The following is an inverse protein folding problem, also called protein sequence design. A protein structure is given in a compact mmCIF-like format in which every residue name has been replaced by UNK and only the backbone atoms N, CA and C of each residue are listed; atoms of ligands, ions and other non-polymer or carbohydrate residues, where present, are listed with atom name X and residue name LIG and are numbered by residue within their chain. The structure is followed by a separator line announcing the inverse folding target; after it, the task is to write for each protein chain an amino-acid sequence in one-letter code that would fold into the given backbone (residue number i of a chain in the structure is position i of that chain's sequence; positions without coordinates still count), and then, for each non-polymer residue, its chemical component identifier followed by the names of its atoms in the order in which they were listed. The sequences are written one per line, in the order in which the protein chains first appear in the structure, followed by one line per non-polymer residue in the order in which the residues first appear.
data_IF_251995058588
#
_entry.id   IF_251995058588
#
_cell.length_a   1.000
_cell.length_b   1.000
_cell.length_c   1.000
_cell.angle_alpha   90.00
_cell.angle_beta   90.00
_cell.angle_gamma   90.00
#
_symmetry.space_group_name_H-M   'P 1'
#
loop_
_entity.id
_entity.type
_entity.pdbx_description
1 polymer ?
#
# COMPACT_ATOMS: atom_id res chain seq x y z
N UNK A 1 4.61 -7.66 -15.40
CA UNK A 1 4.10 -6.09 -16.36
C UNK A 1 4.79 -5.12 -15.28
N UNK A 2 5.45 -3.83 -15.44
CA UNK A 2 5.87 -3.03 -14.86
C UNK A 2 4.52 -1.93 -14.59
N UNK A 3 4.75 -1.36 -13.32
CA UNK A 3 4.27 -0.53 -13.51
C UNK A 3 4.50 1.38 -13.26
N UNK A 4 3.68 1.78 -13.96
CA UNK A 4 3.82 3.04 -14.80
C UNK A 4 4.60 4.49 -13.76
N UNK A 5 5.03 5.02 -13.87
CA UNK A 5 5.07 6.52 -13.29
C UNK A 5 3.50 7.05 -13.34
N UNK A 6 3.11 7.41 -14.18
CA UNK A 6 1.92 7.91 -13.95
C UNK A 6 1.15 7.58 -12.89
N UNK A 7 1.32 5.78 -12.56
CA UNK A 7 0.40 5.48 -11.85
C UNK A 7 1.08 5.36 -9.99
N UNK A 8 2.28 5.59 -10.34
CA UNK A 8 2.74 5.56 -9.04
C UNK A 8 2.53 7.32 -8.50
N UNK A 9 2.65 8.48 -9.27
CA UNK A 9 2.07 10.00 -9.05
C UNK A 9 0.80 9.73 -8.58
N UNK A 10 0.07 9.16 -9.05
CA UNK A 10 -1.37 9.34 -8.84
C UNK A 10 -1.66 8.72 -7.49
N UNK A 11 -1.15 7.75 -7.10
CA UNK A 11 -1.02 7.12 -5.69
C UNK A 11 -0.38 8.09 -4.80
N UNK A 12 0.47 8.81 -4.73
CA UNK A 12 1.16 9.02 -3.97
C UNK A 12 0.10 10.64 -4.02
N UNK A 13 -0.17 11.19 -4.85
CA UNK A 13 -0.92 12.34 -4.51
C UNK A 13 -2.22 12.04 -3.76
N UNK A 14 -2.98 10.75 -3.85
CA UNK A 14 -4.23 10.47 -2.94
C UNK A 14 -3.20 10.27 -1.56
N UNK A 15 -2.71 8.97 -1.66
CA UNK A 15 -2.06 9.35 -0.13
C UNK A 15 -2.03 10.56 0.63
N UNK A 16 -1.42 11.51 0.04
CA UNK A 16 -1.17 13.12 0.35
C UNK A 16 -2.56 13.65 0.62
N UNK A 17 -3.64 13.55 -0.18
CA UNK A 17 -4.75 13.89 -0.40
C UNK A 17 -5.84 13.42 0.91
N UNK A 18 -5.21 12.54 1.53
CA UNK A 18 -5.89 11.27 3.23
C UNK A 18 -5.22 12.05 3.67
N UNK A 19 -4.34 12.76 3.66
CA UNK A 19 -3.93 13.50 5.11
C UNK A 19 -2.58 12.97 5.48
N UNK A 20 -1.44 11.52 4.54
CA UNK A 20 -0.29 11.16 5.10
C UNK A 20 0.58 12.61 4.48
N UNK A 21 1.34 12.55 5.77
CA UNK A 21 2.24 13.83 4.96
C UNK A 21 3.86 13.00 5.01
N UNK A 22 4.30 11.96 5.39
CA UNK A 22 5.70 11.19 5.26
C UNK A 22 5.09 10.00 4.41
N UNK A 23 5.28 10.47 2.98
CA UNK A 23 4.52 9.18 1.68
C UNK A 23 6.08 9.00 0.93
N UNK A 24 6.62 7.72 0.91
CA UNK A 24 7.78 7.96 -0.23
C UNK A 24 7.13 6.80 -0.64
N UNK A 25 8.37 6.24 -2.00
CA UNK A 25 8.31 5.49 -2.85
C UNK A 25 9.67 4.79 -2.78
N UNK A 26 9.99 4.38 -3.51
CA UNK A 26 11.22 3.42 -3.65
C UNK A 26 11.40 2.58 -5.57
N UNK A 27 11.89 2.68 -6.45
CA UNK A 27 11.59 2.06 -7.54
C UNK A 27 12.05 0.31 -7.19
N UNK A 28 11.95 -0.39 -7.50
CA UNK A 28 11.97 -1.70 -7.84
C UNK A 28 11.93 -3.11 -8.80
N UNK A 29 12.20 -3.03 -9.55
CA UNK A 29 12.85 -3.92 -10.43
C UNK A 29 11.25 -3.60 -11.60
N UNK A 30 11.15 -2.11 -11.90
CA UNK A 30 9.75 -2.24 -12.66
C UNK A 30 8.80 -1.94 -11.98
N UNK A 31 8.45 -2.26 -10.38
CA UNK A 31 7.52 -1.71 -9.51
C UNK A 31 8.35 -0.93 -8.55
N UNK A 32 7.30 -0.17 -7.35
CA UNK A 32 7.52 0.33 -6.37
C UNK A 32 6.89 -0.17 -5.55
N UNK A 33 7.60 0.10 -4.53
CA UNK A 33 7.69 -0.03 -2.74
C UNK A 33 7.68 1.27 -2.16
N UNK A 34 6.37 1.52 -1.31
CA UNK A 34 5.63 2.46 -0.84
C UNK A 34 5.55 2.75 0.91
N UNK A 35 6.19 3.89 1.00
CA UNK A 35 6.58 4.09 2.87
C UNK A 35 5.50 5.33 3.21
N UNK A 36 5.13 4.63 4.29
CA UNK A 36 4.26 5.65 5.05
C UNK A 36 4.43 6.04 6.50
N UNK A 37 5.13 6.86 7.03
CA UNK A 37 5.79 7.51 8.16
C UNK A 37 6.94 6.18 8.59
N UNK A 38 7.38 6.32 7.52
CA UNK A 38 8.53 5.27 7.55
C UNK A 38 8.28 3.82 7.92
N UNK A 39 7.04 3.42 7.45
CA UNK A 39 6.90 1.83 7.60
C UNK A 39 6.53 1.24 5.99
N UNK A 40 7.41 0.26 5.12
CA UNK A 40 6.93 0.04 4.37
C UNK A 40 5.52 -0.47 3.71
N UNK A 41 4.42 0.08 3.79
CA UNK A 41 3.26 -0.38 3.73
C UNK A 41 2.75 -1.49 2.81
N UNK A 42 3.69 -1.34 1.32
CA UNK A 42 2.91 -2.18 0.89
C UNK A 42 3.78 -1.12 -0.85
N UNK A 43 3.03 -1.83 -1.83
CA UNK A 43 3.94 -1.34 -3.11
C UNK A 43 3.03 -1.07 -4.09
N UNK A 44 3.61 -0.93 -5.41
CA UNK A 44 2.21 -1.03 -6.61
C UNK A 44 3.01 -1.56 -7.68
N UNK A 45 2.03 -2.79 -8.03
CA UNK A 45 2.68 -3.73 -8.89
C UNK A 45 1.48 -3.81 -10.13
N UNK A 46 2.26 -4.03 -11.23
CA UNK A 46 1.13 -3.84 -12.55
C UNK A 46 0.19 -3.20 -12.22
N UNK A 47 0.10 -1.91 -11.75
CA UNK A 47 -0.39 -0.71 -11.91
C UNK A 47 -1.84 -0.84 -10.68
N UNK A 48 -1.68 -1.35 -9.73
CA UNK A 48 -2.13 -1.81 -8.50
C UNK A 48 -1.34 -1.97 -7.38
N UNK A 49 -2.43 -0.67 -6.09
CA UNK A 49 -2.06 -0.43 -4.62
C UNK A 49 -1.73 -2.04 -4.22
N UNK A 50 -1.27 -2.25 -3.88
CA UNK A 50 -1.15 -3.39 -3.06
C UNK A 50 -0.58 -3.38 -1.65
N UNK A 51 -1.48 -3.88 -0.29
CA UNK A 51 -0.60 -3.54 1.17
C UNK A 51 -0.23 -4.87 1.55
N UNK A 52 0.02 -4.43 2.50
CA UNK A 52 0.74 -6.12 3.22
C UNK A 52 -0.22 -6.41 4.36
N UNK A 53 -0.63 -7.86 4.39
CA UNK A 53 -1.58 -7.99 4.96
C UNK A 53 -0.61 -8.12 7.19
N UNK A 54 -1.58 -7.67 7.53
CA UNK A 54 -1.61 -7.81 9.45
C UNK A 54 -2.62 -7.76 10.07
N UNK A 55 -2.85 -8.00 11.35
CA UNK A 55 -3.71 -7.66 12.23
C UNK A 55 -4.47 -6.81 11.97
N UNK A 56 -4.36 -5.51 11.64
CA UNK A 56 -4.64 -4.24 11.98
C UNK A 56 -5.27 -4.13 10.47
N UNK A 57 -5.57 -4.74 9.36
CA UNK A 57 -6.22 -4.50 7.89
C UNK A 57 -6.86 -5.91 7.51
N UNK A 58 -7.27 -6.83 8.40
CA UNK A 58 -7.81 -8.37 7.73
C UNK A 58 -9.30 -7.64 8.09
N UNK A 59 -9.84 -6.46 8.81
CA UNK A 59 -11.38 -6.88 8.25
C UNK A 59 -11.84 -5.66 7.62
N UNK A 60 -11.14 -5.06 6.51
CA UNK A 60 -11.29 -4.47 5.70
C UNK A 60 -12.43 -4.85 4.20
N UNK A 61 -12.39 -6.19 4.34
CA UNK A 61 -12.74 -7.05 3.22
C UNK A 61 -12.12 -7.01 1.73
N UNK A 62 -10.73 -6.63 1.83
CA UNK A 62 -10.23 -6.47 0.10
C UNK A 62 -10.07 -7.69 -0.33
N UNK A 63 -10.09 -7.72 -1.45
CA UNK A 63 -9.48 -8.87 -2.31
C UNK A 63 -7.90 -9.37 -2.07
N UNK A 64 -7.47 -10.42 -2.38
CA UNK A 64 -6.19 -10.87 -2.47
C UNK A 64 -5.63 -11.00 -3.56
N UNK A 65 -4.53 -10.53 -3.87
CA UNK A 65 -3.46 -10.50 -5.16
C UNK A 65 -2.53 -10.69 -4.83
N UNK A 66 -1.35 -11.25 -5.76
CA UNK A 66 -0.49 -11.69 -5.93
C UNK A 66 0.56 -10.75 -6.78
N UNK A 67 1.08 -10.30 -5.63
CA UNK A 67 2.12 -8.89 -6.33
C UNK A 67 2.94 -8.89 -7.43
N UNK A 68 3.91 -10.38 -7.63
CA UNK A 68 4.61 -10.61 -8.30
C UNK A 68 4.41 -12.61 -8.28
N UNK A 69 4.55 -13.76 -9.56
CA UNK A 69 4.76 -15.01 -9.65
C UNK A 69 5.94 -15.48 -8.17
N UNK A 70 5.23 -16.22 -7.57
CA UNK A 70 5.69 -16.81 -6.15
C UNK A 70 6.02 -16.20 -4.77
N UNK A 71 5.62 -14.88 -5.19
CA UNK A 71 5.56 -14.03 -3.56
C UNK A 71 4.08 -14.52 -3.01
N UNK A 72 4.02 -14.21 -1.91
CA UNK A 72 2.86 -14.32 -0.89
C UNK A 72 2.07 -13.27 -1.63
N UNK A 73 0.42 -13.35 -1.15
CA UNK A 73 -0.81 -12.73 -1.20
C UNK A 73 -0.60 -11.29 -0.07
N UNK A 74 -0.73 -10.75 -1.08
CA UNK A 74 -1.31 -8.94 -0.28
C UNK A 74 -2.58 -8.48 -0.93
N UNK A 75 -3.14 -7.20 0.00
CA UNK A 75 -4.16 -6.92 -0.10
C UNK A 75 -4.34 -6.14 -1.24
N UNK A 76 -5.80 -6.25 -1.86
CA UNK A 76 -5.46 -5.06 -3.10
C UNK A 76 -6.49 -3.94 -3.00
N UNK A 77 -5.94 -2.81 -2.85
CA UNK A 77 -6.43 -1.79 -2.50
C UNK A 77 -7.27 -1.21 -3.78
N UNK A 78 -8.64 -1.37 -4.22
CA UNK A 78 -9.45 -0.97 -5.04
C UNK A 78 -9.83 0.16 -5.41
N UNK A 79 -10.39 1.06 -4.25
CA UNK A 79 -10.73 2.28 -4.63
C UNK A 79 -9.48 3.39 -3.98
N UNK A 80 -8.54 3.50 -4.59
CA UNK A 80 -7.34 4.56 -3.95
C UNK A 80 -8.21 6.09 -4.02
N UNK A 81 -8.98 6.60 -4.88
CA UNK A 81 -9.72 7.23 -4.74
C UNK A 81 -10.22 7.57 -3.83
N UNK A 82 -10.66 6.93 -2.91
CA UNK A 82 -12.14 7.34 -1.93
C UNK A 82 -10.90 7.93 -0.86
N UNK A 83 -10.66 8.41 -0.39
CA UNK A 83 -9.99 9.19 0.68
C UNK A 83 -10.21 8.66 2.13
N UNK A 84 -11.60 8.71 2.55
CA UNK A 84 -11.32 8.09 3.45
C UNK A 84 -11.40 7.13 3.67
N UNK A 85 -11.50 5.53 2.68
CA UNK A 85 -11.27 4.50 3.04
C UNK A 85 -9.55 4.32 2.93
N UNK A 86 -8.94 5.14 1.93
CA UNK A 86 -7.58 4.89 1.45
C UNK A 86 -7.11 5.02 3.06
N UNK A 87 -7.16 6.28 3.92
CA UNK A 87 -6.56 6.50 4.79
C UNK A 87 -6.78 5.60 6.26
N UNK A 88 -7.99 4.87 6.58
CA UNK A 88 -8.55 3.96 7.18
C UNK A 88 -7.28 2.97 6.87
N UNK A 89 -7.39 2.26 5.94
CA UNK A 89 -6.88 0.92 5.37
C UNK A 89 -5.34 1.21 5.58
N UNK A 90 -4.75 2.41 5.29
CA UNK A 90 -3.24 2.20 5.38
C UNK A 90 -2.87 2.82 6.52
N UNK A 91 -3.71 3.50 7.20
CA UNK A 91 -3.55 3.62 9.00
C UNK A 91 -3.70 2.88 9.73
N UNK A 92 -4.64 1.57 9.52
CA UNK A 92 -4.62 -0.23 9.70
C UNK A 92 -3.13 -0.52 9.68
N UNK A 93 -3.11 -0.50 8.34
CA UNK A 93 -1.91 -0.97 8.19
C UNK A 93 -0.44 -0.56 8.63
N UNK A 94 -0.04 0.67 8.73
CA UNK A 94 1.02 1.14 9.53
C UNK A 94 1.01 1.08 11.13
N UNK A 95 0.05 1.04 11.85
CA UNK A 95 -0.12 0.67 13.16
C UNK A 95 -0.56 -0.56 13.16
N UNK A 96 -0.48 -1.96 12.64
CA UNK A 96 -0.46 -2.93 12.91
C UNK A 96 0.97 -3.49 12.40
N UNK A 97 1.19 -2.72 11.23
CA UNK A 97 2.82 -3.73 11.05
C UNK A 97 3.89 -3.01 12.33
N UNK A 98 3.76 -1.54 12.64
CA UNK A 98 4.53 -0.87 14.29
C UNK A 98 4.48 -2.03 15.01
N UNK A 99 2.84 -2.34 15.36
CA UNK A 99 2.72 -3.30 16.39
C UNK A 99 3.77 -4.48 16.34
N UNK A 100 3.71 -5.39 15.14
CA UNK A 100 4.48 -6.77 14.92
C UNK A 100 6.03 -6.61 14.89
N UNK A 101 6.43 -5.10 14.59
CA UNK A 101 7.84 -4.78 14.78
C UNK A 101 8.17 -4.68 16.40
N UNK A 102 7.36 -4.51 17.07
CA UNK A 102 7.79 -4.19 19.00
C UNK A 102 7.28 -5.45 19.49
N UNK A 103 7.00 -6.67 19.04
CA UNK A 103 6.82 -7.61 19.54
C UNK A 103 7.88 -8.88 19.70
#
# INVERSE_FOLDING_TARGET
MASTKEYLEYVMEQLLAAGFLDVQSRAMMGEYLVYVDGVLVGGIYDDRLLVKKCSGNEGFSMEEAIPYPGAKPMWLVGEVDDADRLREIVRATVEGLKKALDE
#
